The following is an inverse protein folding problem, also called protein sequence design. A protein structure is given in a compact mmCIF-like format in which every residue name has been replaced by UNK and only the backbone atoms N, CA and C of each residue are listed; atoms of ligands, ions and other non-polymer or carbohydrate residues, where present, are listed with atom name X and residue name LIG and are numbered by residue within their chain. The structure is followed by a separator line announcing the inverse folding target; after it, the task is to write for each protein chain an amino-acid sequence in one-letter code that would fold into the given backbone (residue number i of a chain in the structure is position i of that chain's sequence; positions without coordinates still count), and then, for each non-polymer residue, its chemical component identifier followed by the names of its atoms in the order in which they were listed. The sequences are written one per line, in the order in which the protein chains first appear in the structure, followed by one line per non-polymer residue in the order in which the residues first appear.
data_IF_908707130601
#
_entry.id   IF_908707130601
#
_cell.length_a   1.000
_cell.length_b   1.000
_cell.length_c   1.000
_cell.angle_alpha   90.00
_cell.angle_beta   90.00
_cell.angle_gamma   90.00
#
_symmetry.space_group_name_H-M   'P 1'
#
loop_
_entity.id
_entity.type
_entity.pdbx_description
1 polymer ?
#
# COMPACT_ATOMS: atom_id res chain seq x y z
N UNK A 1 -3.22 2.01 -15.39
CA UNK A 1 -3.33 0.97 -14.93
C UNK A 1 -3.01 0.64 -13.59
N UNK A 2 -3.82 -0.54 -13.33
CA UNK A 2 -3.41 -0.80 -11.58
C UNK A 2 -2.95 -2.06 -11.08
N UNK A 3 -2.49 -2.03 -10.10
CA UNK A 3 -2.42 -2.95 -9.76
C UNK A 3 -2.81 -2.96 -7.94
N UNK A 4 -2.98 -4.13 -6.79
CA UNK A 4 -3.53 -3.97 -5.90
C UNK A 4 -2.91 -5.08 -4.99
N UNK A 5 -2.97 -4.34 -3.89
CA UNK A 5 -2.06 -5.61 -2.66
C UNK A 5 -2.33 -5.61 -1.55
N UNK A 6 -3.11 -6.07 -0.66
CA UNK A 6 -3.61 -6.25 0.49
C UNK A 6 -2.68 -6.91 1.56
N UNK A 7 -2.72 -5.96 2.91
CA UNK A 7 -1.67 -6.39 3.92
C UNK A 7 -2.39 -6.96 5.54
N UNK A 8 -1.38 -7.12 5.69
CA UNK A 8 -2.40 -7.79 7.51
C UNK A 8 -0.46 -7.82 8.48
N UNK A 9 -0.79 -8.56 9.61
CA UNK A 9 0.45 -9.22 10.54
C UNK A 9 0.97 -9.80 9.70
N UNK A 10 2.02 -10.03 9.63
CA UNK A 10 3.19 -11.28 9.66
C UNK A 10 2.72 -12.71 10.38
N UNK A 11 2.43 -13.79 9.88
CA UNK A 11 1.88 -15.06 10.24
C UNK A 11 0.27 -14.91 10.31
N UNK A 12 -0.26 -13.92 9.42
CA UNK A 12 -1.73 -14.26 9.03
C UNK A 12 -1.71 -14.39 7.53
N UNK A 13 -1.82 -14.95 6.82
CA UNK A 13 -1.43 -15.01 5.40
C UNK A 13 -1.70 -13.10 4.85
N UNK A 14 -1.06 -12.73 5.47
CA UNK A 14 -0.61 -10.99 5.28
C UNK A 14 -0.62 -10.31 4.25
N UNK A 15 -0.43 -11.08 3.49
CA UNK A 15 -0.05 -10.26 1.57
C UNK A 15 -0.65 -10.94 0.78
N UNK A 16 -2.02 -10.34 0.55
CA UNK A 16 -2.68 -11.13 -0.95
C UNK A 16 -2.22 -9.73 -2.25
N UNK A 17 -1.97 -10.40 -3.48
CA UNK A 17 -2.07 -9.74 -4.73
C UNK A 17 -3.18 -10.27 -5.30
N UNK A 18 -3.86 -8.85 -6.06
CA UNK A 18 -4.62 -9.24 -7.52
C UNK A 18 -3.95 -10.01 -8.51
N UNK A 19 -4.27 -10.98 -8.70
CA UNK A 19 -3.30 -11.71 -9.91
C UNK A 19 -4.40 -12.21 -11.01
N UNK A 20 -5.77 -11.84 -11.34
CA UNK A 20 -6.17 -12.33 -11.91
C UNK A 20 -6.03 -12.20 -13.94
N UNK A 21 -5.19 -10.80 -13.65
CA UNK A 21 -5.02 -10.42 -15.15
C UNK A 21 -3.69 -10.33 -14.76
N UNK A 22 -2.76 -11.00 -14.37
CA UNK A 22 -1.47 -11.09 -14.35
C UNK A 22 -0.82 -10.34 -13.40
N UNK A 23 0.99 -10.54 -13.29
CA UNK A 23 1.76 -10.14 -12.14
C UNK A 23 1.98 -8.36 -12.37
N UNK A 24 2.02 -8.00 -13.67
CA UNK A 24 1.98 -6.39 -13.48
C UNK A 24 1.22 -5.65 -13.65
N UNK A 25 0.92 -4.25 -13.69
CA UNK A 25 0.30 -3.13 -13.66
C UNK A 25 -1.21 -3.42 -14.42
N UNK A 26 -2.49 -3.44 -15.04
CA UNK A 26 -3.55 -3.72 -15.70
C UNK A 26 -4.18 -2.64 -16.25
N UNK A 27 -4.57 -2.26 -17.05
CA UNK A 27 -5.87 -1.80 -17.56
C UNK A 27 -6.61 -1.63 -17.20
N UNK A 28 -7.72 -1.01 -16.63
CA UNK A 28 -9.00 -1.55 -15.66
C UNK A 28 -9.87 -1.77 -17.00
N UNK A 29 -9.98 -1.23 -18.34
CA UNK A 29 -10.92 -1.73 -18.81
C UNK A 29 -9.68 -3.26 -20.06
N UNK A 30 -9.04 -3.85 -19.87
CA UNK A 30 -9.00 -4.83 -19.76
C UNK A 30 -10.07 -6.30 -19.82
N UNK A 31 -10.04 -6.76 -20.26
CA UNK A 31 -11.03 -7.74 -20.68
C UNK A 31 -10.54 -9.21 -20.56
N UNK A 32 -11.30 -10.05 -19.68
CA UNK A 32 -10.56 -11.49 -19.48
C UNK A 32 -11.71 -12.48 -18.94
N UNK A 33 -12.03 -13.45 -19.49
CA UNK A 33 -12.80 -14.30 -19.49
C UNK A 33 -14.25 -13.43 -19.06
N UNK A 34 -14.43 -12.95 -20.07
CA UNK A 34 -15.81 -11.98 -20.22
C UNK A 34 -16.05 -10.71 -18.58
N UNK A 35 -15.05 -10.78 -18.00
CA UNK A 35 -14.73 -9.83 -16.93
C UNK A 35 -13.85 -8.23 -17.03
N UNK A 36 -13.89 -7.17 -16.75
CA UNK A 36 -13.63 -6.34 -16.80
C UNK A 36 -12.17 -6.02 -15.75
N UNK A 37 -11.24 -5.67 -16.09
CA UNK A 37 -9.86 -5.95 -14.68
C UNK A 37 -10.57 -4.88 -13.62
N UNK A 38 -11.39 -3.90 -13.86
CA UNK A 38 -11.76 -3.13 -12.86
C UNK A 38 -13.13 -3.92 -12.09
N UNK A 39 -13.73 -4.53 -12.56
CA UNK A 39 -14.58 -5.54 -11.83
C UNK A 39 -14.23 -6.85 -11.20
N UNK A 40 -12.98 -6.94 -11.73
CA UNK A 40 -12.25 -7.75 -11.34
C UNK A 40 -11.43 -7.30 -9.62
N UNK A 41 -10.86 -6.47 -9.41
CA UNK A 41 -10.63 -5.88 -9.39
C UNK A 41 -11.51 -5.63 -7.84
N UNK A 42 -12.71 -4.98 -7.85
CA UNK A 42 -13.39 -5.12 -6.88
C UNK A 42 -14.41 -5.88 -6.23
N UNK A 43 -14.14 -7.33 -7.12
CA UNK A 43 -14.34 -8.58 -6.12
C UNK A 43 -12.88 -9.26 -5.35
N UNK A 44 -11.94 -9.32 -5.92
CA UNK A 44 -10.96 -9.42 -5.15
C UNK A 44 -11.08 -8.44 -3.93
N UNK A 45 -11.29 -7.01 -3.60
CA UNK A 45 -11.90 -6.15 -2.61
C UNK A 45 -12.78 -7.00 -1.89
N UNK A 46 -13.91 -6.85 -2.66
CA UNK A 46 -14.48 -7.70 -1.41
C UNK A 46 -14.37 -9.07 -0.72
N UNK A 47 -13.85 -9.99 -1.67
CA UNK A 47 -13.08 -10.91 -0.45
C UNK A 47 -12.74 -10.84 0.82
N UNK A 48 -11.63 -9.64 0.60
CA UNK A 48 -10.76 -8.98 2.07
C UNK A 48 -11.78 -8.88 3.31
N UNK A 49 -12.95 -9.15 3.00
CA UNK A 49 -13.85 -8.21 4.52
C UNK A 49 -14.70 -9.93 4.22
N UNK A 50 -13.67 -11.08 4.55
CA UNK A 50 -14.31 -12.12 4.93
C UNK A 50 -14.33 -12.12 6.10
N UNK A 51 -15.51 -12.73 6.89
CA UNK A 51 -15.57 -13.25 8.49
C UNK A 51 -14.80 -14.44 8.89
N UNK A 52 -13.88 -14.84 8.26
CA UNK A 52 -13.15 -15.93 7.73
C UNK A 52 -12.15 -16.04 9.44
N UNK A 53 -12.25 -16.95 10.03
CA UNK A 53 -11.40 -17.34 11.23
C UNK A 53 -9.91 -16.81 11.67
N UNK A 54 -9.47 -17.13 9.96
CA UNK A 54 -7.96 -16.76 9.43
C UNK A 54 -7.89 -14.75 9.12
N UNK A 55 -8.32 -14.19 10.20
CA UNK A 55 -8.62 -12.90 9.77
C UNK A 55 -7.39 -12.05 9.79
N UNK A 56 -7.80 -10.89 8.85
CA UNK A 56 -6.88 -9.87 9.10
C UNK A 56 -6.94 -9.22 10.32
N UNK A 57 -5.89 -9.44 10.97
CA UNK A 57 -5.84 -8.58 11.83
C UNK A 57 -4.14 -8.08 11.96
N UNK A 58 -3.95 -7.19 12.48
CA UNK A 58 -2.72 -6.30 12.31
C UNK A 58 -2.21 -5.89 11.30
N UNK A 59 -1.25 -4.72 11.60
CA UNK A 59 -0.78 -4.12 10.28
C UNK A 59 1.19 -4.47 9.95
N UNK A 60 1.18 -4.90 8.77
CA UNK A 60 2.17 -4.83 8.39
C UNK A 60 2.54 -4.91 7.01
N UNK A 61 3.21 -3.58 6.69
CA UNK A 61 2.77 -3.04 5.05
C UNK A 61 3.84 -3.11 4.23
N UNK A 62 4.87 -3.44 5.10
CA UNK A 62 6.27 -2.97 4.48
C UNK A 62 6.24 -4.01 2.89
N UNK A 63 6.24 -5.59 2.69
CA UNK A 63 6.21 -6.27 2.05
C UNK A 63 5.14 -5.74 0.49
N UNK A 64 4.60 -5.08 1.05
CA UNK A 64 3.47 -4.59 0.37
C UNK A 64 4.16 -3.29 -0.33
N UNK A 65 4.38 -2.31 0.61
CA UNK A 65 5.09 -0.85 0.26
C UNK A 65 6.35 -1.33 -0.96
N UNK A 66 7.15 -1.86 -0.07
CA UNK A 66 8.69 -2.28 -1.31
C UNK A 66 8.39 -3.23 -2.43
N UNK A 67 6.97 -4.01 -2.97
CA UNK A 67 7.00 -4.51 -3.97
C UNK A 67 6.10 -3.08 -5.10
N UNK A 68 5.72 -2.30 -4.15
CA UNK A 68 5.12 -0.91 -5.02
C UNK A 68 6.41 -0.33 -5.77
N UNK A 69 7.68 -0.17 -4.59
CA UNK A 69 8.44 1.22 -4.91
C UNK A 69 9.52 0.03 -5.83
N UNK A 70 10.02 -1.06 -6.01
CA UNK A 70 10.65 -1.94 -6.51
C UNK A 70 9.69 -1.94 -8.22
N UNK A 71 8.57 -1.79 -8.37
CA UNK A 71 7.76 -1.83 -9.59
C UNK A 71 7.83 -0.71 -10.07
N UNK A 72 8.89 -0.54 -11.38
CA UNK A 72 9.26 0.81 -12.08
C UNK A 72 8.52 1.01 -12.59
N UNK A 73 7.19 0.50 -13.21
CA UNK A 73 6.04 0.94 -13.88
C UNK A 73 5.47 1.52 -12.75
N UNK A 74 5.32 2.22 -11.68
CA UNK A 74 3.89 2.00 -10.58
C UNK A 74 5.07 3.74 -10.30
N UNK A 75 3.86 4.71 -10.97
CA UNK A 75 4.18 6.49 -10.96
C UNK A 75 3.64 7.01 -9.40
N UNK A 76 2.29 6.36 -9.14
CA UNK A 76 1.36 6.65 -7.81
C UNK A 76 1.26 5.13 -6.87
N UNK A 77 1.13 5.68 -5.63
CA UNK A 77 1.02 4.57 -4.64
C UNK A 77 -0.69 5.47 -3.67
N UNK A 78 -1.41 4.78 -3.69
CA UNK A 78 -2.27 4.90 -2.41
C UNK A 78 -2.16 3.94 -1.48
N UNK A 79 -1.95 4.01 -0.59
CA UNK A 79 -1.71 3.72 1.23
C UNK A 79 -2.89 4.33 1.93
N UNK A 80 -3.68 2.93 2.23
CA UNK A 80 -4.42 2.64 3.37
C UNK A 80 -4.14 2.15 4.22
N UNK A 81 -4.37 2.82 5.48
CA UNK A 81 -4.19 1.44 6.91
C UNK A 81 -5.26 2.52 7.86
N UNK A 82 -5.92 1.50 8.51
CA UNK A 82 -6.68 1.52 9.26
C UNK A 82 -5.80 2.23 11.36
N UNK A 83 -4.25 1.69 11.26
CA UNK A 83 -3.65 1.32 12.34
C UNK A 83 -2.03 1.77 11.86
N UNK A 84 -1.46 1.74 13.53
CA UNK A 84 0.06 1.98 13.65
C UNK A 84 0.69 0.27 13.09
N UNK A 85 1.68 0.21 12.19
CA UNK A 85 2.26 -0.91 12.10
C UNK A 85 2.33 -1.59 13.52
N UNK A 86 1.97 -3.12 13.58
CA UNK A 86 2.55 -3.68 14.30
C UNK A 86 4.51 -3.80 15.01
N UNK A 87 5.17 -4.23 13.72
CA UNK A 87 6.36 -3.69 13.72
C UNK A 87 6.71 -3.02 13.28
N UNK A 88 8.37 -2.70 13.16
CA UNK A 88 8.91 -2.13 11.69
C UNK A 88 9.49 -2.83 10.98
N UNK A 89 10.28 -2.23 9.82
CA UNK A 89 10.20 -2.93 8.78
C UNK A 89 12.00 -3.95 8.93
N UNK A 90 12.09 -4.17 10.33
CA UNK A 90 13.21 -5.24 10.59
C UNK A 90 12.37 -6.18 11.41
N UNK A 91 11.28 -6.03 12.07
CA UNK A 91 10.56 -6.49 12.80
C UNK A 91 10.57 -6.60 14.52
N UNK A 92 11.00 -5.53 14.79
CA UNK A 92 11.14 -4.94 15.95
C UNK A 92 10.10 -4.27 16.62
N UNK A 93 10.13 -3.74 17.67
CA UNK A 93 8.48 -3.07 18.17
C UNK A 93 8.07 -1.86 17.68
N UNK A 94 7.58 -1.67 16.69
CA UNK A 94 7.01 -0.46 15.89
C UNK A 94 6.83 0.83 17.40
N UNK A 95 7.94 1.69 16.95
CA UNK A 95 7.75 3.44 17.96
C UNK A 95 7.68 4.51 17.63
N UNK A 96 7.54 5.77 18.27
CA UNK A 96 7.59 6.86 17.55
C UNK A 96 9.04 7.26 16.76
N UNK A 97 10.32 7.07 17.58
CA UNK A 97 11.14 7.34 16.73
C UNK A 97 11.49 6.57 15.35
N UNK A 98 10.72 5.52 15.06
CA UNK A 98 10.97 4.82 13.66
C UNK A 98 9.82 5.64 12.37
N UNK A 99 9.26 6.63 13.15
CA UNK A 99 7.87 7.26 12.06
C UNK A 99 9.25 8.03 11.14
N UNK A 100 9.99 8.84 11.55
CA UNK A 100 11.01 9.94 10.43
C UNK A 100 12.06 8.98 9.51
N UNK A 101 12.60 7.84 10.82
CA UNK A 101 13.55 6.99 9.94
C UNK A 101 12.76 6.04 8.87
N UNK A 102 11.95 5.38 8.94
CA UNK A 102 11.06 4.69 8.28
C UNK A 102 10.00 5.68 7.26
N UNK A 103 9.80 7.08 7.41
CA UNK A 103 9.90 7.89 5.94
C UNK A 103 10.87 8.21 5.21
N UNK A 104 12.11 8.76 6.05
CA UNK A 104 13.14 8.55 5.23
C UNK A 104 14.09 7.99 4.16
N UNK A 105 13.76 6.13 4.68
CA UNK A 105 14.07 5.37 4.39
C UNK A 105 13.42 5.21 2.79
N UNK A 106 12.21 5.46 3.31
CA UNK A 106 11.13 5.67 1.68
C UNK A 106 11.55 6.62 0.62
N UNK A 107 11.38 7.39 1.05
CA UNK A 107 11.70 9.19 0.47
C UNK A 107 13.50 8.66 -0.39
N UNK A 108 14.51 7.85 0.41
CA UNK A 108 15.64 7.60 -0.11
C UNK A 108 15.72 6.57 -1.58
N UNK A 109 14.81 5.74 -0.78
CA UNK A 109 14.45 4.84 -1.88
C UNK A 109 13.80 5.49 -3.06
N UNK A 110 12.72 6.49 -3.34
CA UNK A 110 12.33 6.64 -4.08
C UNK A 110 13.14 7.98 -5.01
N UNK A 111 14.45 8.73 -4.45
CA UNK A 111 14.97 9.33 -4.86
C UNK A 111 15.80 8.70 -5.71
N UNK A 112 16.44 7.51 -5.28
CA UNK A 112 17.60 6.30 -6.49
C UNK A 112 16.12 5.90 -7.46
N UNK A 113 14.81 6.14 -7.48
CA UNK A 113 14.00 4.75 -8.43
C UNK A 113 14.44 5.59 -10.32
N UNK A 114 14.33 4.77 -10.85
CA UNK A 114 14.09 4.76 -12.37
C UNK A 114 13.72 4.34 -13.50
N UNK A 115 13.22 4.42 -14.01
CA UNK A 115 12.70 4.02 -15.17
C UNK A 115 12.91 4.22 -16.61
N UNK A 116 13.22 3.10 -17.39
CA UNK A 116 14.02 3.24 -18.86
C UNK A 116 15.40 4.36 -18.64
N UNK A 117 16.10 4.43 -17.37
CA UNK A 117 16.98 5.65 -17.54
C UNK A 117 16.59 6.86 -16.96
N UNK A 118 15.46 6.97 -17.11
CA UNK A 118 14.93 8.44 -16.42
C UNK A 118 14.89 8.36 -14.71
N UNK A 119 14.66 9.18 -14.05
CA UNK A 119 14.53 9.38 -12.72
C UNK A 119 12.87 9.12 -12.70
N UNK A 120 12.07 8.37 -12.14
CA UNK A 120 10.69 8.32 -11.84
C UNK A 120 10.23 7.96 -10.49
N UNK A 121 10.38 9.20 -9.98
CA UNK A 121 9.97 8.95 -8.64
C UNK A 121 8.54 8.47 -8.19
N UNK A 122 7.82 7.86 -7.19
CA UNK A 122 6.52 7.47 -6.68
C UNK A 122 6.01 8.57 -5.53
N UNK A 123 4.71 8.83 -6.35
CA UNK A 123 4.03 10.00 -5.83
C UNK A 123 3.40 8.90 -4.56
N UNK A 124 3.00 9.26 -3.58
CA UNK A 124 2.74 8.39 -2.04
C UNK A 124 1.67 8.96 -1.79
N UNK A 125 0.29 8.69 -1.86
CA UNK A 125 -1.13 9.47 -1.07
C UNK A 125 -1.24 8.33 -0.19
N UNK A 126 -1.31 9.15 0.86
CA UNK A 126 -1.70 8.30 2.00
C UNK A 126 -2.98 8.60 2.70
N UNK A 127 -4.19 7.24 2.98
CA UNK A 127 -5.18 7.54 3.68
C UNK A 127 -4.86 7.00 5.15
N UNK A 128 -5.25 7.47 6.48
CA UNK A 128 -5.86 7.23 7.19
C UNK A 128 -6.91 7.26 8.02
N UNK A 129 -7.59 5.75 8.59
CA UNK A 129 -8.68 5.23 8.58
C UNK A 129 -9.07 5.20 9.65
N UNK A 130 -9.93 6.29 10.25
CA UNK A 130 -10.09 6.37 11.67
C UNK A 130 -9.10 7.08 12.76
N UNK A 131 -8.25 7.39 12.84
CA UNK A 131 -7.35 7.73 13.54
C UNK A 131 -6.05 8.84 12.39
N UNK A 132 -5.49 9.81 13.48
CA UNK A 132 -4.11 10.60 12.86
C UNK A 132 -3.16 9.37 12.73
N UNK A 133 -2.36 9.57 11.56
CA UNK A 133 -1.13 8.68 11.67
C UNK A 133 -0.27 9.79 11.39
N UNK A 134 0.97 10.21 11.70
CA UNK A 134 2.06 10.96 11.81
C UNK A 134 2.88 10.47 11.31
N UNK A 135 2.99 9.18 11.06
CA UNK A 135 3.92 8.52 9.83
C UNK A 135 4.02 8.46 8.73
N UNK A 136 2.56 8.44 8.21
CA UNK A 136 1.84 8.43 6.98
C UNK A 136 1.93 9.97 6.36
N UNK A 137 1.57 11.28 7.15
CA UNK A 137 1.72 12.46 7.35
C UNK A 137 3.47 12.71 6.44
N UNK A 138 4.37 12.39 7.32
CA UNK A 138 5.51 12.07 7.15
C UNK A 138 5.94 11.59 5.82
N UNK A 139 5.51 10.16 5.55
CA UNK A 139 5.77 9.70 4.65
C UNK A 139 5.26 10.18 3.34
N UNK A 140 4.21 10.50 3.38
CA UNK A 140 3.35 11.05 1.79
C UNK A 140 4.26 12.64 1.72
N UNK A 141 4.32 13.26 2.67
CA UNK A 141 5.35 14.90 2.49
C UNK A 141 6.92 14.52 2.39
N UNK A 142 7.46 13.39 2.11
CA UNK A 142 8.62 13.08 1.55
C UNK A 142 8.74 12.72 0.66
N UNK A 143 7.15 11.96 0.10
CA UNK A 143 7.58 11.46 -1.65
C UNK A 143 7.00 12.19 -2.44
N UNK A 144 6.25 13.86 -2.00
CA UNK A 144 5.65 14.23 -3.08
C UNK A 144 4.04 14.24 -2.79
N UNK A 145 3.24 13.36 -1.89
CA UNK A 145 2.24 12.94 -2.25
C UNK A 145 1.27 13.43 -1.09
N UNK A 146 0.17 12.85 -0.81
CA UNK A 146 -0.90 13.61 -0.03
C UNK A 146 -1.78 12.72 0.61
N UNK A 147 -1.49 13.59 2.13
CA UNK A 147 -2.41 12.82 3.52
C UNK A 147 -3.68 13.18 3.71
N UNK A 148 -4.33 12.00 3.34
CA UNK A 148 -5.87 12.45 4.69
C UNK A 148 -5.54 11.65 4.95
N UNK A 149 -7.18 11.87 6.31
CA UNK A 149 -7.40 11.45 7.68
C UNK A 149 -9.04 11.39 7.10
N UNK A 150 -9.34 9.77 6.72
CA UNK A 150 -11.13 9.70 7.22
C UNK A 150 -11.22 9.07 8.58
N UNK A 151 -12.11 10.13 9.35
CA UNK A 151 -12.33 9.82 10.18
C UNK A 151 -14.37 8.84 10.50
N UNK A 152 -14.73 8.56 11.43
CA UNK A 152 -16.68 7.58 11.37
C UNK A 152 -17.60 8.81 10.95
N UNK A 153 -17.17 10.33 11.58
CA UNK A 153 -18.07 11.33 11.39
C UNK A 153 -18.18 11.65 9.48
N UNK A 154 -17.22 11.39 8.70
CA UNK A 154 -16.77 11.48 7.49
C UNK A 154 -17.19 10.79 6.37
N UNK A 155 -18.16 9.66 7.16
CA UNK A 155 -18.99 8.80 6.37
C UNK A 155 -20.16 8.66 6.42
#
# INVERSE_FOLDING_TARGET
KVGVRAFSSRGYANHKRWTAFGNGLTSLNQIKNGQTARQSVITFVNTLDDDSPTRWGGTDPWDAMQAAFDDQETDTLYFLSDGKPNKDRRGGSWRRSDYERTADYYADLNQNRTHDGESRPLEVNTTSLGLKSEWMEMLSAKTSGLYNEVNEDSL
#
